data_IF_477475919260
#
_entry.id   IF_477475919260
#
_cell.length_a   1.000
_cell.length_b   1.000
_cell.length_c   1.000
_cell.angle_alpha   90.00
_cell.angle_beta   90.00
_cell.angle_gamma   90.00
#
_symmetry.space_group_name_H-M   'P 1'
#
loop_
_entity.id
_entity.type
_entity.pdbx_description
1 polymer ?
#
# COMPACT_ATOMS: atom_id res chain seq x y z
N UNK A 1 7.56 10.91 -20.11
CA UNK A 1 8.02 10.68 -18.42
C UNK A 1 9.22 9.54 -18.15
N UNK A 2 9.52 9.87 -16.84
CA UNK A 2 10.94 9.06 -16.85
C UNK A 2 10.55 7.20 -16.68
N UNK A 3 11.55 6.48 -17.51
CA UNK A 3 10.94 5.11 -17.80
C UNK A 3 10.62 4.40 -16.49
N UNK A 4 11.26 4.97 -15.04
CA UNK A 4 11.13 4.29 -13.55
C UNK A 4 9.76 4.41 -13.35
N UNK A 5 9.25 5.76 -13.92
CA UNK A 5 7.91 6.52 -13.69
C UNK A 5 6.38 5.53 -14.42
N UNK A 6 6.87 5.28 -15.08
CA UNK A 6 6.04 4.32 -16.18
C UNK A 6 6.13 2.71 -15.76
N UNK A 7 7.36 2.52 -15.11
CA UNK A 7 7.47 0.90 -14.21
C UNK A 7 6.12 1.03 -13.22
N UNK A 8 6.72 2.22 -12.70
CA UNK A 8 5.75 2.07 -10.74
C UNK A 8 4.07 2.11 -11.23
N UNK A 9 4.09 3.18 -12.41
CA UNK A 9 2.60 3.24 -12.87
C UNK A 9 2.02 2.15 -13.12
N UNK A 10 2.68 1.49 -14.03
CA UNK A 10 2.06 -0.33 -14.53
C UNK A 10 1.93 -1.14 -12.71
N UNK A 11 2.96 -1.75 -12.42
CA UNK A 11 2.76 -1.54 -10.55
C UNK A 11 1.10 -1.27 -10.07
N UNK A 12 1.03 -0.47 -10.06
CA UNK A 12 0.05 0.45 -9.37
C UNK A 12 -1.02 0.13 -10.25
N UNK A 13 -1.55 -0.09 -11.19
CA UNK A 13 -2.26 -0.44 -12.03
C UNK A 13 -2.47 -2.14 -11.77
N UNK A 14 -1.72 -2.84 -11.95
CA UNK A 14 -1.88 -4.26 -11.38
C UNK A 14 -2.66 -4.36 -10.15
N UNK A 15 -1.69 -3.89 -9.01
CA UNK A 15 -2.49 -3.65 -7.75
C UNK A 15 -3.93 -3.56 -7.55
N UNK A 16 -4.37 -2.44 -8.24
CA UNK A 16 -5.41 -1.68 -8.41
C UNK A 16 -6.48 -2.67 -9.26
N UNK A 17 -5.94 -3.45 -10.31
CA UNK A 17 -7.12 -4.61 -10.54
C UNK A 17 -7.21 -5.53 -9.78
N UNK A 18 -5.98 -6.07 -9.07
CA UNK A 18 -5.81 -7.20 -7.95
C UNK A 18 -6.90 -6.95 -6.20
N UNK A 19 -6.39 -5.61 -5.65
CA UNK A 19 -7.79 -4.83 -5.09
C UNK A 19 -9.17 -5.16 -5.23
N UNK A 20 -9.35 -4.92 -6.63
CA UNK A 20 -10.84 -4.83 -6.91
C UNK A 20 -11.56 -6.14 -7.21
N UNK A 21 -10.87 -7.22 -7.52
CA UNK A 21 -10.81 -8.46 -7.91
C UNK A 21 -11.16 -9.64 -6.27
N UNK A 22 -10.59 -8.44 -5.47
CA UNK A 22 -10.56 -9.53 -3.70
C UNK A 22 -11.72 -9.10 -3.06
N UNK A 23 -12.72 -8.73 -3.18
CA UNK A 23 -13.80 -8.80 -2.78
C UNK A 23 -14.85 -9.12 -3.12
N UNK A 24 -14.58 -9.96 -4.10
CA UNK A 24 -15.49 -11.05 -5.20
C UNK A 24 -15.11 -12.64 -4.60
N UNK A 25 -13.83 -12.38 -3.89
CA UNK A 25 -13.77 -13.88 -3.98
C UNK A 25 -14.00 -14.51 -2.48
N UNK A 26 -14.94 -15.42 -2.14
CA UNK A 26 -15.33 -16.28 -0.90
C UNK A 26 -14.34 -16.74 -0.38
N UNK A 27 -13.19 -15.59 0.44
CA UNK A 27 -12.26 -16.37 1.54
C UNK A 27 -13.17 -15.89 3.16
N UNK A 28 -12.62 -16.41 3.85
CA UNK A 28 -12.62 -15.93 5.21
C UNK A 28 -12.41 -14.22 5.31
N UNK A 29 -13.66 -13.26 6.17
CA UNK A 29 -13.19 -12.09 6.17
C UNK A 29 -11.84 -11.80 6.40
N UNK A 30 -11.16 -12.47 7.77
CA UNK A 30 -9.86 -11.63 8.58
C UNK A 30 -9.02 -12.00 7.63
N UNK A 31 -9.18 -13.22 6.94
CA UNK A 31 -7.94 -13.39 5.46
C UNK A 31 -7.84 -12.02 4.41
N UNK A 32 -9.13 -12.12 4.17
CA UNK A 32 -9.73 -11.14 3.06
C UNK A 32 -8.76 -9.22 3.11
N UNK A 33 -9.46 -9.69 4.46
CA UNK A 33 -8.97 -8.19 5.10
C UNK A 33 -7.26 -7.88 5.17
N UNK A 34 -6.69 -8.71 5.93
CA UNK A 34 -5.15 -8.80 6.00
C UNK A 34 -4.67 -8.75 4.32
N UNK A 35 -5.49 -8.76 3.53
CA UNK A 35 -4.64 -8.87 2.06
C UNK A 35 -4.34 -7.70 1.49
N UNK A 36 -6.07 -7.09 1.54
CA UNK A 36 -6.55 -5.78 1.03
C UNK A 36 -5.58 -4.80 1.89
N UNK A 37 -5.48 -5.16 3.04
CA UNK A 37 -4.07 -3.83 3.95
C UNK A 37 -2.94 -4.25 3.55
N UNK A 38 -3.13 -5.59 2.91
CA UNK A 38 -1.17 -5.73 2.25
C UNK A 38 -1.13 -5.09 0.75
N UNK A 39 -1.94 -4.84 0.24
CA UNK A 39 -2.18 -4.52 -1.24
C UNK A 39 -1.96 -2.77 -1.11
N UNK A 40 -2.88 -2.17 0.05
CA UNK A 40 -2.72 -1.16 0.13
C UNK A 40 -1.54 -0.24 0.40
N UNK A 41 -0.91 -1.44 1.99
CA UNK A 41 0.37 -0.81 2.15
C UNK A 41 1.54 -0.83 1.17
N UNK A 42 1.14 -1.92 0.23
CA UNK A 42 2.41 -1.61 -1.14
C UNK A 42 2.32 -0.80 -2.44
N UNK A 43 0.89 -0.11 -2.08
CA UNK A 43 0.63 1.28 -2.93
C UNK A 43 0.94 2.26 -2.19
N UNK A 44 0.65 2.50 -1.15
CA UNK A 44 1.06 3.62 -0.26
C UNK A 44 2.87 3.68 -0.47
N UNK A 45 3.67 2.80 -0.08
CA UNK A 45 4.88 2.87 0.07
C UNK A 45 5.43 3.28 -1.23
N UNK A 46 4.42 2.58 -2.53
CA UNK A 46 4.96 2.55 -3.80
C UNK A 46 4.83 4.23 -4.15
N UNK A 47 3.76 5.07 -3.90
CA UNK A 47 3.01 5.98 -4.15
C UNK A 47 4.54 7.08 -3.35
N UNK A 48 4.49 7.14 -1.85
CA UNK A 48 5.90 7.73 -1.07
C UNK A 48 6.71 7.90 -1.55
N UNK A 49 7.23 6.43 -1.96
CA UNK A 49 8.56 6.46 -2.44
C UNK A 49 8.95 6.98 -3.94
N UNK A 50 8.16 6.93 -4.83
CA UNK A 50 8.25 7.05 -6.58
C UNK A 50 7.76 8.15 -6.60
N UNK A 51 6.96 8.98 -6.45
CA UNK A 51 5.81 10.46 -6.78
C UNK A 51 6.00 11.32 -5.43
N UNK A 52 5.99 10.78 -4.19
CA UNK A 52 6.44 12.10 -3.26
C UNK A 52 7.98 12.18 -3.23
N UNK A 53 8.96 11.59 -3.88
CA UNK A 53 10.16 11.98 -3.63
C UNK A 53 10.90 11.57 -2.81
N UNK A 54 10.19 10.40 -1.65
CA UNK A 54 10.91 10.39 -0.57
C UNK A 54 12.05 9.58 -0.40
N UNK A 55 12.82 9.16 -1.62
CA UNK A 55 14.06 8.66 -1.41
C UNK A 55 14.86 9.40 -1.16
N UNK A 56 14.55 10.97 -1.92
CA UNK A 56 15.88 12.27 -1.31
C UNK A 56 15.18 13.06 -0.22
N UNK A 57 14.08 12.58 0.39
CA UNK A 57 13.76 13.11 1.75
C UNK A 57 14.45 12.77 3.20
N UNK A 58 14.61 13.60 3.87
CA UNK A 58 14.94 13.62 5.21
C UNK A 58 14.87 12.36 5.61
N UNK A 59 15.37 11.33 6.83
CA UNK A 59 15.19 10.49 7.22
C UNK A 59 14.20 10.79 8.38
N UNK A 60 13.92 11.27 8.89
CA UNK A 60 12.43 11.86 9.67
C UNK A 60 11.07 12.05 9.04
N UNK A 61 11.52 12.54 7.50
CA UNK A 61 9.94 12.28 6.88
C UNK A 61 9.52 10.45 6.24
N UNK A 62 10.69 9.94 5.98
CA UNK A 62 10.70 8.30 6.02
C UNK A 62 10.43 7.66 7.67
N UNK A 63 10.90 7.89 8.42
CA UNK A 63 10.02 7.25 9.49
C UNK A 63 8.46 7.72 9.86
N UNK A 64 8.05 9.20 9.72
CA UNK A 64 6.98 9.53 10.17
C UNK A 64 6.06 8.80 9.27
N UNK A 65 5.91 8.37 7.76
CA UNK A 65 5.33 7.99 6.91
C UNK A 65 5.65 6.55 7.34
N UNK A 66 6.58 6.20 7.55
CA UNK A 66 6.61 4.55 7.88
C UNK A 66 5.62 4.40 9.31
N UNK A 67 5.39 5.07 10.29
CA UNK A 67 4.81 4.92 11.60
C UNK A 67 3.82 5.27 11.05
N UNK A 68 3.36 6.10 10.32
CA UNK A 68 1.80 6.61 10.26
C UNK A 68 1.22 5.08 9.24
N UNK A 69 1.83 4.96 8.61
CA UNK A 69 1.57 3.47 8.11
C UNK A 69 1.07 1.95 8.56
N UNK A 70 1.85 2.10 9.96
CA UNK A 70 1.48 1.14 10.94
C UNK A 70 0.25 1.76 11.86
N UNK A 71 -0.07 3.05 11.86
CA UNK A 71 -0.71 3.70 12.87
C UNK A 71 -2.04 3.20 12.26
N UNK A 72 -2.14 3.34 10.87
CA UNK A 72 -3.26 2.95 10.09
C UNK A 72 -3.71 1.10 9.93
N UNK A 73 -2.40 0.79 9.89
CA UNK A 73 -2.85 -0.82 9.50
C UNK A 73 -3.01 -2.11 10.71
N UNK A 74 -2.71 -1.36 11.78
CA UNK A 74 -2.44 -2.01 12.96
C UNK A 74 -3.96 -2.31 13.63
N UNK A 75 -4.04 -1.04 13.71
CA UNK A 75 -5.69 -1.02 14.93
C UNK A 75 -7.28 -1.61 13.55
N UNK A 76 -6.45 -1.16 12.42
CA UNK A 76 -7.52 -1.69 11.24
C UNK A 76 -7.91 -3.37 11.42
N UNK A 77 -6.38 -4.02 11.51
CA UNK A 77 -6.27 -5.71 11.21
C UNK A 77 -6.79 -6.14 12.74
N UNK A 78 -6.49 -5.70 13.84
CA UNK A 78 -6.76 -5.67 15.54
C UNK A 78 -8.68 -5.50 15.06
N UNK A 79 -9.21 -4.54 14.92
CA UNK A 79 -10.42 -4.52 15.11
C UNK A 79 -11.45 -5.49 14.40
N UNK A 80 -10.81 -6.33 13.40
CA UNK A 80 -11.52 -7.03 12.12
C UNK A 80 -10.97 -8.47 11.89
N UNK A 81 -9.53 -9.08 13.55
CA UNK A 81 -9.40 -9.90 13.77
C UNK A 81 -10.34 -10.79 14.72
#
# INVERSE_FOLDING_TARGET
>A
MEKKLIKTYSILLILTILAILLPSIKINSNIRICFIMFIFSLKFILVAFNFMELKKANIAWKFILMSLLFLIIIPTVIMNV
#
